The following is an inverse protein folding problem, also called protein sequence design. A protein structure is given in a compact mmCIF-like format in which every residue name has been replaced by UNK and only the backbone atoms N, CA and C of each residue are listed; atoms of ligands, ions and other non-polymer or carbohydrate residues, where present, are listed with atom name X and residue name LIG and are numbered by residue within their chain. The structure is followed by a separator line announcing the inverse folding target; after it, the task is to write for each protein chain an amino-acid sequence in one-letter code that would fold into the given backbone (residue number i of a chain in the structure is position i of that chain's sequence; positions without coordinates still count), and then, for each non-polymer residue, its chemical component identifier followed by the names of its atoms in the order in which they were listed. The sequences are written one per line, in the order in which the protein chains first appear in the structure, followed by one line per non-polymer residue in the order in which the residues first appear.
data_IF_602585293608
#
_entry.id   IF_602585293608
#
_cell.length_a   1.000
_cell.length_b   1.000
_cell.length_c   1.000
_cell.angle_alpha   90.00
_cell.angle_beta   90.00
_cell.angle_gamma   90.00
#
_symmetry.space_group_name_H-M   'P 1'
#
loop_
_entity.id
_entity.type
_entity.pdbx_description
1 polymer ?
#
# COMPACT_ATOMS: atom_id res chain seq x y z
N UNK A 1 -9.19 -5.59 21.55
CA UNK A 1 -9.04 -6.92 22.35
C UNK A 1 -8.12 -6.47 23.89
N UNK A 2 -6.66 -6.13 23.68
CA UNK A 2 -6.14 -6.00 24.24
C UNK A 2 -6.50 -4.74 25.29
N UNK A 3 -6.24 -3.43 24.80
CA UNK A 3 -6.90 -2.64 25.30
C UNK A 3 -8.07 -2.36 25.75
N UNK A 4 -9.15 -3.55 25.54
CA UNK A 4 -10.24 -3.54 26.22
C UNK A 4 -10.43 -4.24 27.46
N UNK A 5 -9.28 -5.70 27.55
CA UNK A 5 -9.19 -6.47 28.41
C UNK A 5 -8.39 -5.87 30.01
N UNK A 6 -7.78 -4.98 29.04
CA UNK A 6 -7.13 -4.20 30.43
C UNK A 6 -7.76 -3.27 30.85
N UNK A 7 -8.58 -2.57 30.66
CA UNK A 7 -9.78 -2.06 31.02
C UNK A 7 -9.29 -0.60 30.89
N UNK A 8 -8.80 -0.04 29.87
CA UNK A 8 -7.92 1.13 29.43
C UNK A 8 -8.53 1.93 28.15
N UNK A 9 -9.67 0.60 28.06
CA UNK A 9 -11.16 1.64 26.90
C UNK A 9 -12.59 0.83 26.69
N UNK A 10 -13.06 1.54 27.01
CA UNK A 10 -14.59 1.14 27.13
C UNK A 10 -15.33 0.94 25.58
N UNK A 11 -14.88 1.36 24.55
CA UNK A 11 -15.32 1.50 23.42
C UNK A 11 -14.19 1.70 22.18
N UNK A 12 -14.73 1.19 21.03
CA UNK A 12 -13.73 1.39 19.64
C UNK A 12 -13.58 2.77 19.20
N UNK A 13 -14.50 3.75 19.78
CA UNK A 13 -14.33 5.29 19.84
C UNK A 13 -13.48 6.29 20.12
N UNK A 14 -12.95 5.60 21.37
CA UNK A 14 -11.67 5.76 21.98
C UNK A 14 -10.52 5.86 21.06
N UNK A 15 -10.38 5.13 20.25
CA UNK A 15 -8.93 4.24 19.82
C UNK A 15 -8.84 5.46 18.64
N UNK A 16 -10.35 5.70 18.12
CA UNK A 16 -9.91 6.63 17.02
C UNK A 16 -10.05 7.92 17.37
N UNK A 17 -11.01 8.62 18.95
CA UNK A 17 -10.49 9.96 19.39
C UNK A 17 -8.94 9.50 20.06
N UNK A 18 -8.12 9.20 20.41
CA UNK A 18 -7.06 9.14 21.07
C UNK A 18 -6.18 9.56 19.49
N UNK A 19 -6.08 8.87 18.60
CA UNK A 19 -5.38 9.53 17.46
C UNK A 19 -5.67 10.04 16.93
N UNK A 20 -6.91 10.69 16.05
CA UNK A 20 -7.24 11.73 15.34
C UNK A 20 -7.85 13.09 16.00
N UNK A 21 -7.93 12.74 17.21
CA UNK A 21 -8.37 14.36 17.98
C UNK A 21 -7.12 15.36 18.25
N UNK A 22 -5.87 14.68 18.72
CA UNK A 22 -4.42 15.49 18.90
C UNK A 22 -4.39 15.95 17.00
N UNK A 23 -4.53 15.03 16.07
CA UNK A 23 -4.05 15.73 14.77
C UNK A 23 -5.33 16.61 14.49
N UNK A 24 -6.85 16.34 14.51
CA UNK A 24 -7.05 17.95 14.46
C UNK A 24 -7.17 18.95 15.03
N UNK A 25 -6.95 18.48 16.52
CA UNK A 25 -6.13 20.04 17.23
C UNK A 25 -4.68 20.86 16.95
N UNK A 26 -4.00 20.06 16.46
CA UNK A 26 -2.74 20.56 16.16
C UNK A 26 -2.88 21.20 14.82
N UNK A 27 -3.95 20.44 13.55
CA UNK A 27 -4.20 21.04 12.61
C UNK A 27 -4.75 22.21 12.71
N UNK A 28 -6.03 22.71 13.44
CA UNK A 28 -6.59 24.08 13.81
C UNK A 28 -5.81 24.78 14.16
N UNK A 29 -4.94 24.42 15.23
CA UNK A 29 -3.73 25.14 15.90
C UNK A 29 -2.43 24.73 16.46
N UNK A 30 -1.75 24.89 15.03
CA UNK A 30 -0.16 23.91 15.38
C UNK A 30 0.24 24.63 16.48
N UNK A 31 0.35 25.41 16.69
CA UNK A 31 0.59 26.54 18.33
C UNK A 31 0.53 25.11 19.67
N UNK A 32 -0.47 24.71 19.44
CA UNK A 32 -1.36 23.94 20.55
C UNK A 32 -0.18 22.94 20.85
N UNK A 33 0.28 22.59 20.02
CA UNK A 33 1.28 21.06 20.16
C UNK A 33 2.44 21.26 19.00
N UNK A 34 3.67 21.97 19.24
CA UNK A 34 4.69 22.75 18.65
C UNK A 34 4.80 21.25 17.76
N UNK A 35 5.69 20.11 18.91
CA UNK A 35 6.67 18.94 18.55
C UNK A 35 5.52 18.35 17.63
N UNK A 36 4.84 18.01 17.91
CA UNK A 36 3.64 17.26 16.74
C UNK A 36 3.48 17.82 15.62
N UNK A 37 2.76 19.52 15.37
CA UNK A 37 2.72 19.85 14.30
C UNK A 37 4.33 20.22 13.53
N UNK A 38 5.45 20.23 13.78
CA UNK A 38 6.93 19.81 13.33
C UNK A 38 6.98 18.11 13.26
N UNK A 39 6.74 17.02 13.46
CA UNK A 39 6.66 16.00 13.63
C UNK A 39 5.95 15.48 12.27
N UNK A 40 4.74 16.12 11.89
CA UNK A 40 3.59 15.74 11.19
C UNK A 40 4.17 16.66 9.77
N UNK A 41 5.41 17.20 9.52
CA UNK A 41 5.60 17.86 8.14
C UNK A 41 6.36 16.40 7.39
N UNK A 42 7.12 15.26 8.46
CA UNK A 42 7.11 14.20 8.17
C UNK A 42 6.92 13.04 7.80
N UNK A 43 5.61 13.27 8.32
CA UNK A 43 4.29 12.06 8.05
C UNK A 43 3.88 12.11 6.78
N UNK A 44 4.30 10.63 5.95
CA UNK A 44 3.56 10.85 5.14
C UNK A 44 1.90 9.60 4.96
N UNK A 45 1.95 8.89 6.10
CA UNK A 45 1.15 8.32 6.17
C UNK A 45 0.53 7.21 7.13
N UNK A 46 -0.38 6.56 7.32
CA UNK A 46 -0.76 5.76 8.34
C UNK A 46 -0.94 4.35 7.87
N UNK A 47 -0.50 3.55 8.55
CA UNK A 47 -0.38 2.10 8.25
C UNK A 47 -0.94 0.96 9.52
N UNK A 48 -1.67 0.07 9.15
CA UNK A 48 -2.47 -0.84 10.28
C UNK A 48 -2.13 -2.03 9.92
N UNK A 49 -1.47 -2.49 11.20
CA UNK A 49 -1.20 -3.66 11.66
C UNK A 49 -1.17 -4.40 12.75
N UNK A 50 -1.45 -6.00 12.73
CA UNK A 50 -1.14 -6.92 13.48
C UNK A 50 -1.21 -8.04 13.01
N UNK A 51 -0.70 -9.24 13.70
CA UNK A 51 -0.73 -10.82 12.78
C UNK A 51 -2.45 -10.37 12.56
N UNK A 52 -2.39 -10.92 10.97
CA UNK A 52 -3.64 -11.22 9.89
C UNK A 52 -3.75 -12.57 10.06
N UNK A 53 -3.22 -13.29 10.56
CA UNK A 53 -3.79 -14.60 10.19
C UNK A 53 -4.57 -14.89 11.82
N UNK A 54 -5.19 -13.91 12.63
CA UNK A 54 -6.10 -14.47 13.73
C UNK A 54 -7.53 -14.23 13.15
N UNK A 55 -8.25 -15.46 13.83
CA UNK A 55 -9.75 -15.40 13.03
C UNK A 55 -10.49 -14.13 13.43
N UNK A 56 -11.13 -13.57 12.41
CA UNK A 56 -11.81 -12.61 12.25
C UNK A 56 -13.48 -13.34 12.66
N UNK A 57 -14.18 -12.88 13.99
CA UNK A 57 -15.57 -13.25 13.95
C UNK A 57 -16.79 -12.58 13.17
N UNK A 58 -16.45 -11.87 12.83
CA UNK A 58 -17.60 -10.98 12.41
C UNK A 58 -17.18 -10.27 10.74
N UNK A 59 -17.61 -10.07 9.59
CA UNK A 59 -17.77 -9.20 8.95
C UNK A 59 -18.23 -7.88 8.74
N UNK A 60 -17.63 -6.88 8.20
CA UNK A 60 -18.23 -5.77 8.19
C UNK A 60 -19.42 -5.35 7.03
N UNK A 61 -20.52 -4.85 7.97
CA UNK A 61 -22.06 -5.00 6.77
C UNK A 61 -22.60 -3.61 7.43
N UNK A 62 -23.65 -3.82 6.68
CA UNK A 62 -24.77 -2.68 7.34
C UNK A 62 -25.37 -2.52 8.31
N UNK A 63 -25.15 -3.96 9.20
CA UNK A 63 -25.65 -3.95 10.60
C UNK A 63 -24.85 -4.02 11.27
N UNK A 64 -23.34 -3.38 11.30
CA UNK A 64 -21.96 -3.14 12.21
C UNK A 64 -22.33 -2.14 12.82
N UNK A 65 -21.83 -2.98 13.97
CA UNK A 65 -22.09 -1.22 14.82
C UNK A 65 -21.13 -0.30 14.59
N UNK A 66 -21.63 1.48 14.78
CA UNK A 66 -20.46 2.24 15.03
C UNK A 66 -19.48 2.19 16.50
N UNK A 67 -18.26 2.46 16.06
CA UNK A 67 -17.48 3.31 16.82
C UNK A 67 -17.84 3.47 18.24
N UNK A 68 -18.79 4.23 18.37
CA UNK A 68 -19.08 4.32 19.93
C UNK A 68 -19.96 3.07 20.82
N UNK A 69 -20.95 2.15 20.12
CA UNK A 69 -21.12 1.13 20.05
C UNK A 69 -20.50 -0.18 20.49
N UNK A 70 -19.47 -0.30 19.90
CA UNK A 70 -18.49 -1.60 19.91
C UNK A 70 -18.07 -1.35 21.02
N UNK A 71 -18.41 -1.79 21.83
CA UNK A 71 -17.71 -2.47 23.44
C UNK A 71 -17.77 -3.59 23.83
N UNK A 72 -18.24 -4.49 23.31
CA UNK A 72 -17.57 -5.77 22.78
C UNK A 72 -16.00 -6.49 23.04
N UNK A 73 -15.65 -7.22 23.58
CA UNK A 73 -14.38 -7.85 23.85
C UNK A 73 -13.56 -8.14 22.89
N UNK A 74 -14.72 -8.77 21.46
CA UNK A 74 -14.04 -9.09 20.33
C UNK A 74 -13.82 -8.07 19.54
N UNK A 75 -12.27 -7.83 18.66
CA UNK A 75 -11.84 -7.23 18.39
C UNK A 75 -12.59 -6.84 17.05
N UNK A 76 -13.04 -5.78 16.44
CA UNK A 76 -13.84 -5.59 15.41
C UNK A 76 -12.87 -6.15 13.82
N UNK A 77 -13.33 -6.44 13.25
CA UNK A 77 -13.03 -6.75 11.45
C UNK A 77 -11.88 -5.84 11.46
N UNK A 78 -10.38 -6.32 10.57
CA UNK A 78 -9.90 -5.15 10.01
C UNK A 78 -10.40 -4.56 8.90
N UNK A 79 -11.50 -4.64 8.01
CA UNK A 79 -12.03 -3.62 7.68
C UNK A 79 -12.67 -2.71 8.05
N UNK A 80 -13.08 -3.18 9.04
CA UNK A 80 -13.32 -2.21 10.15
C UNK A 80 -12.58 -1.01 10.75
N UNK A 81 -11.44 -1.49 11.28
CA UNK A 81 -10.27 -0.42 11.20
C UNK A 81 -9.91 0.37 10.06
N UNK A 82 -9.85 0.09 9.38
CA UNK A 82 -9.43 0.35 7.72
C UNK A 82 -10.45 1.52 7.68
N UNK A 83 -11.77 1.57 7.43
CA UNK A 83 -12.60 2.01 7.15
C UNK A 83 -12.75 3.50 8.29
N UNK A 84 -12.86 2.84 9.53
CA UNK A 84 -12.95 4.73 10.20
C UNK A 84 -11.46 4.95 10.25
N UNK A 85 -10.15 4.42 9.86
CA UNK A 85 -8.84 5.22 9.76
C UNK A 85 -8.86 5.79 8.54
N UNK A 86 -9.29 5.15 7.52
CA UNK A 86 -10.21 5.91 6.07
C UNK A 86 -10.52 7.53 6.15
N UNK A 87 -11.76 7.04 6.74
CA UNK A 87 -12.91 8.13 6.65
C UNK A 87 -12.59 9.14 7.67
N UNK A 88 -11.57 9.44 8.79
CA UNK A 88 -11.44 10.06 9.76
C UNK A 88 -10.57 10.89 8.94
N UNK A 89 -9.17 9.73 8.38
CA UNK A 89 -8.44 10.95 7.56
C UNK A 89 -8.47 11.27 6.86
N UNK A 90 -9.68 11.36 5.74
CA UNK A 90 -10.25 12.37 5.04
C UNK A 90 -10.61 13.70 5.13
N UNK A 91 -11.40 13.61 6.06
CA UNK A 91 -12.00 14.55 6.79
C UNK A 91 -10.78 15.59 7.37
N UNK A 92 -9.74 15.14 7.84
CA UNK A 92 -8.28 15.34 8.63
C UNK A 92 -7.72 16.23 7.40
N UNK A 93 -7.90 15.42 6.51
CA UNK A 93 -6.54 15.94 5.18
C UNK A 93 -7.74 16.92 4.37
N UNK A 94 -8.94 17.07 4.32
CA UNK A 94 -9.41 18.06 3.85
C UNK A 94 -9.53 19.27 4.51
N UNK A 95 -9.13 19.41 6.12
CA UNK A 95 -9.06 20.25 6.78
C UNK A 95 -7.64 21.06 6.65
N UNK A 96 -6.68 20.01 6.63
CA UNK A 96 -5.08 20.25 6.39
C UNK A 96 -5.11 20.91 5.18
N UNK A 97 -5.62 20.76 4.38
CA UNK A 97 -5.29 20.92 2.76
C UNK A 97 -5.95 22.71 2.66
N UNK A 98 -7.10 23.07 2.88
CA UNK A 98 -7.87 24.06 3.34
C UNK A 98 -6.85 25.13 3.95
N UNK A 99 -5.81 24.54 4.85
CA UNK A 99 -4.40 25.46 5.68
C UNK A 99 -3.37 25.09 5.27
N UNK A 100 -3.52 24.70 3.80
CA UNK A 100 -1.80 24.40 2.95
C UNK A 100 -1.26 23.80 3.74
N UNK A 101 -1.16 22.83 4.53
CA UNK A 101 -0.78 21.79 5.19
C UNK A 101 -0.76 20.37 4.25
N UNK A 102 0.75 19.79 4.83
CA UNK A 102 0.68 18.31 4.33
C UNK A 102 -0.33 17.54 4.18
N UNK A 103 -0.81 16.32 3.71
CA UNK A 103 -1.30 15.62 3.56
C UNK A 103 -1.00 14.22 4.09
N UNK A 104 -1.97 12.76 4.32
CA UNK A 104 -1.48 11.54 4.91
C UNK A 104 -2.14 10.33 3.58
N UNK A 105 -1.72 9.40 3.14
CA UNK A 105 -2.43 8.50 2.84
C UNK A 105 -2.38 6.88 3.69
N UNK A 106 -3.52 6.61 3.24
CA UNK A 106 -3.74 4.75 4.15
C UNK A 106 -2.32 3.92 3.32
N UNK A 107 -1.88 3.33 3.72
CA UNK A 107 -0.66 2.29 3.51
C UNK A 107 -0.97 1.14 4.29
N UNK A 108 -1.69 0.17 3.97
CA UNK A 108 -2.09 -0.78 5.22
C UNK A 108 -0.62 -2.00 5.22
N UNK A 109 -0.54 -2.67 6.08
CA UNK A 109 -0.13 -4.30 6.01
C UNK A 109 -1.55 -4.81 5.70
N UNK A 110 -1.71 -5.56 4.56
CA UNK A 110 -2.47 -6.30 4.47
C UNK A 110 -2.42 -6.80 3.05
N UNK A 111 -2.78 -8.37 3.33
CA UNK A 111 -3.13 -9.85 2.74
C UNK A 111 -1.93 -10.40 2.79
N UNK A 112 -1.18 -10.34 3.57
CA UNK A 112 0.08 -11.55 3.96
C UNK A 112 -0.63 -13.02 4.52
N UNK A 113 -1.92 -12.48 5.26
CA UNK A 113 -2.56 -13.92 5.94
C UNK A 113 -3.73 -13.90 5.85
N UNK A 114 -4.48 -14.17 6.27
CA UNK A 114 -6.11 -14.00 7.10
C UNK A 114 -6.80 -14.00 6.14
N UNK A 115 -8.15 -12.94 5.72
CA UNK A 115 -9.02 -13.20 4.83
C UNK A 115 -9.13 -12.47 3.52
N UNK A 116 -9.46 -12.46 2.92
CA UNK A 116 -9.07 -11.94 1.71
C UNK A 116 -9.88 -10.86 1.42
N UNK A 117 -10.85 -10.35 2.38
CA UNK A 117 -11.41 -9.12 2.50
C UNK A 117 -10.83 -8.12 3.13
N UNK A 118 -9.46 -8.04 3.62
CA UNK A 118 -8.30 -7.06 3.53
C UNK A 118 -8.06 -6.85 2.70
N UNK A 119 -7.94 -7.50 1.76
CA UNK A 119 -7.31 -7.26 0.36
C UNK A 119 -8.38 -6.28 -0.58
N UNK A 120 -9.60 -6.65 -0.37
CA UNK A 120 -10.95 -5.97 -0.82
C UNK A 120 -11.41 -4.50 -0.26
N UNK A 121 -11.28 -4.64 1.08
CA UNK A 121 -10.96 -3.15 1.49
C UNK A 121 -9.70 -2.47 1.46
N UNK A 122 -8.18 -3.05 1.54
CA UNK A 122 -7.12 -2.02 0.97
C UNK A 122 -7.23 -1.59 -0.58
N UNK A 123 -8.18 -2.67 -1.81
CA UNK A 123 -8.29 -1.79 -3.18
C UNK A 123 -9.19 -1.02 -2.85
N UNK A 124 -9.71 -0.46 -1.97
CA UNK A 124 -11.25 0.40 -1.89
C UNK A 124 -10.69 1.75 -1.35
N UNK A 125 -10.00 1.66 -0.43
CA UNK A 125 -9.56 2.83 0.59
C UNK A 125 -7.73 3.15 0.48
N UNK A 126 -7.19 2.13 0.01
CA UNK A 126 -5.60 2.37 0.17
C UNK A 126 -4.95 2.96 -1.15
N UNK A 127 -4.03 3.72 -0.81
CA UNK A 127 -3.29 4.22 -1.67
C UNK A 127 -1.96 3.30 -2.17
N UNK A 128 -1.79 2.26 -1.55
CA UNK A 128 -0.93 1.21 -1.46
C UNK A 128 -1.00 0.05 -0.56
N UNK A 129 -0.33 -0.99 -0.96
CA UNK A 129 -0.51 -1.62 0.72
C UNK A 129 0.68 -2.59 0.73
N UNK A 130 0.50 -3.19 1.94
CA UNK A 130 2.20 -3.98 2.30
C UNK A 130 2.22 -5.18 2.51
N UNK A 131 2.55 -6.36 1.36
CA UNK A 131 2.68 -7.93 1.60
C UNK A 131 1.90 -8.50 0.25
N UNK A 132 0.62 -8.31 0.12
CA UNK A 132 -0.17 -8.57 -1.39
C UNK A 132 -0.22 -10.14 -1.61
N UNK A 133 0.59 -11.11 -0.34
CA UNK A 133 0.51 -12.14 -0.82
C UNK A 133 -0.78 -13.10 -1.65
N UNK A 134 -1.51 -12.92 -0.63
CA UNK A 134 -3.19 -13.67 -0.45
C UNK A 134 -3.43 -13.25 -2.61
N UNK A 135 -3.61 -12.34 -2.93
CA UNK A 135 -3.93 -11.53 -4.24
C UNK A 135 -3.66 -13.40 -5.09
N UNK A 136 -2.88 -13.69 -4.99
CA UNK A 136 -2.03 -15.46 -5.80
C UNK A 136 -3.69 -16.10 -5.76
N UNK A 137 -4.13 -15.87 -4.51
CA UNK A 137 -5.69 -16.88 -4.48
C UNK A 137 -6.81 -16.20 -4.68
N UNK A 138 -6.25 -14.85 -5.35
CA UNK A 138 -7.89 -14.15 -6.21
C UNK A 138 -7.81 -14.19 -7.54
N UNK A 139 -7.47 -14.24 -8.29
CA UNK A 139 -7.07 -13.83 -9.76
C UNK A 139 -7.91 -12.40 -9.93
N UNK A 140 -9.35 -12.59 -9.83
CA UNK A 140 -10.71 -11.02 -10.08
C UNK A 140 -9.79 -10.08 -9.28
N UNK A 141 -9.52 -10.38 -8.14
CA UNK A 141 -8.96 -9.40 -6.87
C UNK A 141 -7.40 -8.63 -7.75
N UNK A 142 -6.60 -9.78 -7.87
CA UNK A 142 -5.20 -9.65 -8.66
C UNK A 142 -5.36 -8.59 -9.71
N UNK A 143 -6.36 -8.77 -10.93
CA UNK A 143 -6.55 -8.22 -12.12
C UNK A 143 -7.02 -6.77 -11.58
N UNK A 144 -8.29 -6.48 -10.83
CA UNK A 144 -8.08 -4.90 -10.25
C UNK A 144 -7.07 -4.29 -9.73
N UNK A 145 -6.28 -4.92 -9.15
CA UNK A 145 -4.78 -4.06 -9.00
C UNK A 145 -3.92 -3.78 -9.45
N UNK A 146 -4.35 -4.44 -10.83
CA UNK A 146 -3.33 -4.69 -11.90
C UNK A 146 -3.86 -3.30 -12.75
N UNK A 147 -5.03 -3.45 -13.49
CA UNK A 147 -5.64 -2.32 -13.46
C UNK A 147 -5.50 -0.67 -13.23
N UNK A 148 -5.90 -0.70 -11.56
CA UNK A 148 -5.88 0.39 -11.09
C UNK A 148 -4.67 0.72 -11.12
N UNK A 149 -2.91 0.07 -11.13
CA UNK A 149 -1.72 0.04 -10.43
C UNK A 149 -2.06 0.66 -8.95
N UNK A 150 -2.31 -0.21 -8.24
CA UNK A 150 -2.49 -0.08 -6.95
C UNK A 150 -1.14 -0.49 -6.78
N UNK A 151 -0.28 0.32 -5.60
CA UNK A 151 1.16 -0.06 -5.37
C UNK A 151 1.37 -1.32 -4.38
N UNK A 152 2.09 -2.46 -4.44
CA UNK A 152 2.53 -3.65 -3.28
C UNK A 152 3.96 -3.62 -2.88
N UNK A 153 4.05 -3.21 -1.55
CA UNK A 153 5.01 -3.61 -1.47
C UNK A 153 5.63 -5.02 -0.55
N UNK A 154 6.71 -5.57 -1.02
CA UNK A 154 6.61 -6.91 -0.84
C UNK A 154 8.06 -7.02 -0.25
N UNK A 155 7.66 -8.01 1.23
CA UNK A 155 8.78 -8.51 1.80
C UNK A 155 9.83 -10.18 1.63
N UNK A 156 10.07 -10.26 0.78
CA UNK A 156 10.29 -11.92 0.15
C UNK A 156 11.01 -13.04 1.66
N UNK A 157 12.00 -12.24 2.06
CA UNK A 157 12.34 -12.92 2.78
C UNK A 157 12.03 -12.95 4.37
N UNK A 158 11.18 -11.87 4.37
CA UNK A 158 10.25 -11.71 6.21
C UNK A 158 9.11 -12.88 5.71
N UNK A 159 8.02 -12.86 4.30
CA UNK A 159 7.15 -13.95 3.91
C UNK A 159 7.82 -15.29 4.65
N UNK A 160 9.05 -15.58 3.86
CA UNK A 160 9.68 -16.90 3.89
C UNK A 160 10.21 -17.40 5.22
N UNK A 161 10.57 -16.45 6.01
CA UNK A 161 10.89 -16.86 7.59
C UNK A 161 9.33 -17.44 8.02
N UNK A 162 8.27 -16.71 7.91
CA UNK A 162 6.98 -16.85 8.50
C UNK A 162 5.88 -17.31 8.22
N UNK A 163 5.62 -17.09 6.60
CA UNK A 163 4.10 -17.60 5.82
C UNK A 163 4.54 -18.88 4.66
N UNK A 164 5.44 -18.39 3.98
CA UNK A 164 5.63 -18.86 2.75
C UNK A 164 7.16 -19.10 2.38
N UNK A 165 7.45 -20.61 2.05
CA UNK A 165 9.22 -20.52 1.19
C UNK A 165 9.21 -19.83 -0.04
N UNK A 166 10.13 -19.00 0.39
CA UNK A 166 10.67 -18.09 -0.60
C UNK A 166 10.56 -18.74 -2.27
N UNK A 167 10.84 -19.62 -2.64
CA UNK A 167 10.46 -20.31 -3.88
C UNK A 167 8.89 -20.12 -4.62
N UNK A 168 8.09 -19.80 -3.75
CA UNK A 168 6.49 -20.06 -3.85
C UNK A 168 6.03 -18.85 -3.59
N UNK A 169 6.69 -17.37 -3.23
CA UNK A 169 6.86 -16.03 -3.30
C UNK A 169 6.02 -15.64 -4.37
N UNK A 170 4.96 -14.91 -4.83
CA UNK A 170 4.57 -14.51 -5.65
C UNK A 170 4.81 -13.14 -6.73
N UNK A 171 6.03 -12.87 -5.96
CA UNK A 171 6.67 -11.17 -6.62
C UNK A 171 6.96 -11.79 -8.06
N UNK A 172 7.59 -12.76 -8.58
CA UNK A 172 8.05 -12.90 -9.75
C UNK A 172 7.16 -12.77 -11.00
N UNK A 173 5.59 -13.37 -10.20
CA UNK A 173 4.69 -13.89 -11.18
C UNK A 173 3.61 -12.55 -11.13
N UNK A 174 3.76 -11.75 -9.80
CA UNK A 174 3.27 -10.60 -9.97
C UNK A 174 4.07 -9.64 -10.97
N UNK A 175 5.59 -9.21 -10.92
CA UNK A 175 6.34 -8.43 -11.56
C UNK A 175 5.90 -9.23 -13.45
N UNK A 176 6.04 -10.30 -13.78
CA UNK A 176 5.47 -10.51 -15.25
C UNK A 176 4.07 -10.20 -15.88
N UNK A 177 3.23 -10.29 -14.66
CA UNK A 177 1.95 -9.63 -15.03
C UNK A 177 2.05 -8.22 -15.10
N UNK A 178 2.95 -7.35 -14.64
CA UNK A 178 2.86 -5.83 -14.46
C UNK A 178 2.04 -4.95 -13.70
N UNK A 179 2.17 -5.70 -12.52
CA UNK A 179 1.91 -5.28 -11.01
C UNK A 179 2.56 -3.95 -10.58
N UNK A 180 2.31 -3.06 -10.50
CA UNK A 180 2.73 -1.88 -9.61
C UNK A 180 2.94 -2.58 -8.55
N UNK A 181 4.99 -3.08 -8.50
CA UNK A 181 5.01 -3.61 -6.70
C UNK A 181 6.86 -3.55 -6.92
N UNK A 182 6.87 -3.29 -5.69
CA UNK A 182 8.39 -3.16 -4.85
C UNK A 182 9.17 -4.61 -3.86
N UNK A 183 10.37 -4.25 -4.32
CA UNK A 183 10.81 -4.59 -2.88
C UNK A 183 11.25 -3.88 -1.63
N UNK A 184 10.70 -4.46 -0.55
CA UNK A 184 10.68 -4.20 1.04
C UNK A 184 11.23 -5.30 1.97
N UNK A 185 12.09 -4.64 2.86
CA UNK A 185 12.89 -5.03 4.22
C UNK A 185 11.85 -5.77 5.32
N UNK A 186 10.83 -5.43 5.59
CA UNK A 186 9.87 -5.36 6.89
C UNK A 186 10.73 -5.83 8.06
N UNK A 187 11.32 -6.27 8.57
CA UNK A 187 12.32 -6.16 10.08
C UNK A 187 13.76 -6.40 9.27
N UNK A 188 14.71 -5.52 9.44
CA UNK A 188 15.76 -5.85 8.80
C UNK A 188 16.77 -6.38 9.93
N UNK A 189 16.39 -5.70 11.03
CA UNK A 189 16.91 -6.43 12.28
C UNK A 189 16.89 -8.10 12.53
N UNK A 190 15.64 -8.73 11.94
CA UNK A 190 15.05 -9.93 12.50
C UNK A 190 15.59 -10.99 11.12
N UNK A 191 15.62 -10.77 9.93
CA UNK A 191 15.57 -11.23 8.44
C UNK A 191 16.97 -11.19 7.62
N UNK A 192 17.42 -10.20 7.96
CA UNK A 192 18.63 -9.51 7.30
C UNK A 192 19.77 -9.81 8.07
N UNK A 193 20.85 -10.50 7.26
CA UNK A 193 22.64 -10.72 7.96
C UNK A 193 23.71 -9.57 7.31
N UNK A 194 23.09 -8.69 5.84
CA UNK A 194 24.20 -7.89 5.90
C UNK A 194 24.01 -6.57 6.29
N UNK A 195 25.13 -5.53 6.17
CA UNK A 195 24.71 -4.20 6.45
C UNK A 195 23.53 -3.21 5.85
N UNK A 196 23.48 -3.98 4.45
CA UNK A 196 22.54 -3.03 3.45
C UNK A 196 21.45 -3.96 3.34
N UNK A 197 20.04 -3.83 4.40
CA UNK A 197 19.54 -5.31 4.41
C UNK A 197 18.61 -5.20 2.88
N UNK A 198 17.96 -3.88 2.42
CA UNK A 198 17.38 -3.56 1.19
C UNK A 198 18.57 -4.39 0.05
N UNK A 199 19.63 -4.13 0.15
CA UNK A 199 20.06 -4.61 -1.33
C UNK A 199 20.22 -6.26 -1.20
N UNK A 200 20.37 -6.58 -0.01
CA UNK A 200 20.48 -8.05 0.17
C UNK A 200 19.10 -8.72 -0.33
N UNK A 201 18.02 -8.06 0.28
CA UNK A 201 16.73 -8.23 -0.76
C UNK A 201 17.15 -8.82 -2.24
N UNK A 202 17.49 -7.45 -2.96
CA UNK A 202 17.71 -7.31 -4.36
C UNK A 202 18.29 -8.56 -4.77
N UNK A 203 19.41 -8.54 -4.19
CA UNK A 203 20.47 -9.99 -4.28
C UNK A 203 19.85 -10.94 -4.24
N UNK A 204 19.11 -11.31 -3.45
CA UNK A 204 18.42 -12.33 -3.44
C UNK A 204 17.50 -12.75 -4.34
N UNK A 205 16.76 -12.03 -4.33
CA UNK A 205 16.10 -12.05 -5.28
C UNK A 205 16.13 -12.36 -6.74
N UNK A 206 17.77 -11.78 -7.33
CA UNK A 206 17.96 -11.82 -8.61
C UNK A 206 18.93 -13.00 -8.29
N UNK A 207 19.36 -13.75 -7.66
CA UNK A 207 20.10 -14.80 -7.54
C UNK A 207 18.78 -16.61 -7.76
N UNK A 208 17.54 -15.85 -7.20
CA UNK A 208 17.16 -17.06 -7.42
C UNK A 208 15.62 -16.93 -8.12
N UNK A 209 15.13 -15.79 -8.31
CA UNK A 209 13.85 -15.83 -9.31
C UNK A 209 15.16 -15.58 -11.29
N UNK A 210 16.34 -15.11 -11.09
CA UNK A 210 16.69 -14.65 -11.93
C UNK A 210 16.25 -13.85 -12.59
N UNK A 211 16.06 -12.43 -12.23
CA UNK A 211 15.75 -10.89 -12.24
C UNK A 211 16.72 -10.41 -13.11
N UNK A 212 16.30 -9.87 -13.98
CA UNK A 212 17.34 -8.84 -15.37
C UNK A 212 18.10 -7.68 -14.53
N UNK A 213 18.72 -6.88 -14.81
CA UNK A 213 19.30 -5.90 -14.74
C UNK A 213 17.94 -4.73 -14.97
N UNK A 214 17.10 -4.97 -15.80
CA UNK A 214 15.97 -4.08 -16.27
C UNK A 214 14.72 -4.27 -15.37
N UNK A 215 14.55 -5.70 -15.05
CA UNK A 215 13.70 -6.01 -13.53
C UNK A 215 14.17 -5.39 -12.48
N UNK A 216 15.03 -5.14 -12.15
CA UNK A 216 15.43 -4.79 -11.00
C UNK A 216 15.50 -3.44 -10.65
N UNK A 217 15.39 -2.37 -11.96
CA UNK A 217 15.75 -0.89 -12.21
C UNK A 217 14.33 -0.79 -12.19
N UNK A 218 13.18 -1.94 -13.08
CA UNK A 218 11.72 -1.34 -12.24
C UNK A 218 11.22 -1.44 -11.03
N UNK A 219 11.86 -2.65 -10.72
CA UNK A 219 11.17 -2.53 -9.12
C UNK A 219 11.95 -1.41 -8.27
N UNK A 220 12.80 -1.11 -8.61
CA UNK A 220 13.11 0.29 -7.97
C UNK A 220 12.83 1.72 -8.27
N UNK A 221 12.20 1.40 -9.68
CA UNK A 221 11.45 2.59 -10.03
C UNK A 221 10.47 3.11 -9.25
N UNK A 222 9.74 1.66 -9.71
CA UNK A 222 8.05 1.77 -9.04
C UNK A 222 8.01 1.84 -7.11
N UNK A 223 9.18 1.79 -6.27
CA UNK A 223 9.51 1.84 -5.08
C UNK A 223 9.51 3.22 -4.61
N UNK A 224 10.05 4.30 -6.41
CA UNK A 224 9.81 5.58 -5.66
C UNK A 224 8.44 6.63 -6.28
N UNK A 225 7.74 5.70 -6.83
CA UNK A 225 6.73 6.15 -7.40
C UNK A 225 5.71 6.05 -6.36
N UNK A 226 6.13 4.46 -6.00
CA UNK A 226 5.24 4.23 -4.53
C UNK A 226 6.19 5.18 -3.19
N UNK A 227 6.36 5.68 -3.11
CA UNK A 227 6.96 6.26 -2.09
C UNK A 227 5.97 7.62 -1.64
N UNK A 228 6.18 8.22 -0.15
CA UNK A 228 5.34 9.27 0.09
C UNK A 228 6.53 10.80 0.22
N UNK A 229 7.48 10.50 -0.55
CA UNK A 229 8.16 12.06 -0.90
C UNK A 229 7.76 12.68 -1.78
N UNK A 230 7.78 13.75 -1.56
CA UNK A 230 7.45 15.29 -2.39
C UNK A 230 7.74 15.01 -3.52
N UNK A 231 7.42 15.92 -3.87
CA UNK A 231 7.06 15.91 -6.07
C UNK A 231 8.76 16.68 -6.32
N UNK A 232 9.36 17.44 -5.91
CA UNK A 232 10.63 18.02 -6.50
C UNK A 232 11.19 16.60 -5.83
N UNK A 233 11.22 15.78 -5.19
CA UNK A 233 12.59 14.98 -4.47
C UNK A 233 12.20 13.43 -5.80
N UNK A 234 11.20 13.32 -6.26
CA UNK A 234 10.81 12.22 -7.22
C UNK A 234 11.11 12.56 -8.47
N UNK A 235 11.07 13.92 -9.05
CA UNK A 235 11.35 14.64 -10.06
C UNK A 235 12.92 14.31 -9.77
N UNK A 236 13.83 14.40 -8.91
CA UNK A 236 15.15 14.36 -8.99
C UNK A 236 15.38 12.98 -8.99
N UNK A 237 15.05 11.77 -8.59
CA UNK A 237 15.20 10.65 -8.66
C UNK A 237 14.73 10.07 -9.98
N UNK A 238 13.15 10.01 -10.30
CA UNK A 238 13.07 9.20 -11.35
C UNK A 238 12.76 10.11 -12.88
N UNK A 239 12.98 11.78 -12.94
CA UNK A 239 12.97 12.47 -13.72
C UNK A 239 11.67 13.64 -13.87
N UNK A 240 11.99 14.86 -14.18
CA UNK A 240 11.09 15.49 -14.12
C UNK A 240 10.01 15.55 -15.10
N UNK A 241 9.59 14.39 -15.79
CA UNK A 241 8.52 14.60 -16.28
C UNK A 241 7.18 13.02 -15.74
N UNK A 242 8.12 12.64 -14.41
CA UNK A 242 7.81 11.44 -13.92
C UNK A 242 6.51 11.14 -14.22
N UNK A 243 5.13 12.12 -13.89
CA UNK A 243 3.85 12.15 -13.89
C UNK A 243 3.13 12.27 -15.01
N UNK A 244 3.87 11.58 -16.25
CA UNK A 244 2.99 11.45 -17.54
C UNK A 244 3.45 9.59 -17.78
N UNK A 245 2.12 9.24 -18.80
CA UNK A 245 2.19 7.79 -18.75
C UNK A 245 2.94 7.75 -20.18
N UNK A 246 3.26 6.07 -19.55
CA UNK A 246 4.49 5.61 -20.30
C UNK A 246 5.49 6.21 -20.54
N UNK A 247 5.99 6.01 -22.16
CA UNK A 247 7.72 6.35 -22.17
C UNK A 247 7.80 7.37 -22.07
N UNK A 248 6.47 8.89 -21.62
CA UNK A 248 6.64 9.75 -21.99
C UNK A 248 7.33 10.37 -20.43
N UNK A 249 7.16 9.56 -19.55
CA UNK A 249 7.14 9.76 -17.95
C UNK A 249 8.44 8.87 -17.70
N UNK A 250 9.60 8.18 -18.05
CA UNK A 250 10.54 7.70 -18.13
C UNK A 250 11.53 8.30 -18.66
N UNK A 251 13.12 8.59 -17.54
CA UNK A 251 13.82 9.27 -17.78
C UNK A 251 15.00 8.27 -17.65
N UNK A 252 15.31 7.70 -18.85
CA UNK A 252 16.44 6.47 -18.69
C UNK A 252 17.49 7.05 -18.23
N UNK A 253 18.32 7.87 -18.09
CA UNK A 253 19.40 8.29 -17.48
C UNK A 253 19.14 8.30 -16.48
N UNK A 254 18.06 8.21 -15.13
CA UNK A 254 18.15 8.21 -13.85
C UNK A 254 17.32 6.71 -13.71
N UNK A 255 16.16 6.61 -13.93
CA UNK A 255 15.89 4.96 -13.88
C UNK A 255 16.65 4.12 -14.31
N UNK A 256 17.07 3.95 -15.18
CA UNK A 256 17.78 3.10 -15.95
C UNK A 256 17.11 2.06 -16.40
N UNK A 257 15.79 1.85 -16.55
CA UNK A 257 14.74 1.53 -17.09
C UNK A 257 14.50 1.66 -18.82
N UNK A 258 14.91 0.79 -19.72
CA UNK A 258 14.25 0.59 -20.89
C UNK A 258 13.42 1.14 -21.47
N UNK A 259 13.43 2.83 -22.35
CA UNK A 259 11.95 2.82 -23.35
C UNK A 259 11.10 1.77 -23.30
N UNK A 260 11.77 0.60 -23.92
CA UNK A 260 10.51 -0.28 -24.53
C UNK A 260 10.22 -0.67 -23.50
N UNK A 261 10.80 -1.42 -22.18
CA UNK A 261 10.24 -2.05 -21.03
C UNK A 261 8.75 -1.32 -20.75
N UNK A 262 9.08 -0.13 -20.27
CA UNK A 262 8.10 1.21 -20.10
C UNK A 262 6.96 1.46 -21.20
N UNK A 263 7.36 1.19 -22.94
CA UNK A 263 6.13 0.94 -23.52
C UNK A 263 5.00 -0.42 -23.27
N UNK A 264 6.17 -1.31 -23.41
CA UNK A 264 5.12 -2.63 -23.47
C UNK A 264 4.54 -2.55 -22.23
N UNK A 265 4.85 -2.40 -20.98
CA UNK A 265 3.98 -2.38 -19.55
C UNK A 265 2.97 -1.16 -20.15
N UNK A 266 3.11 0.19 -20.54
CA UNK A 266 2.05 0.94 -20.83
C UNK A 266 0.90 0.79 -21.78
N UNK A 267 1.59 0.06 -23.35
CA UNK A 267 0.50 -0.53 -24.18
C UNK A 267 -0.39 -1.72 -23.73
N UNK A 268 0.38 -2.54 -23.07
CA UNK A 268 -0.59 -3.83 -22.47
C UNK A 268 -1.56 -3.27 -21.57
N UNK A 269 -1.26 -2.42 -20.78
CA UNK A 269 -2.38 -2.18 -19.44
C UNK A 269 -3.39 -0.98 -20.66
N UNK A 270 -3.39 -0.45 -21.59
CA UNK A 270 -3.70 0.31 -22.18
C UNK A 270 -4.98 -0.94 -23.38
N UNK A 271 -4.42 -1.80 -23.57
CA UNK A 271 -4.83 -3.19 -24.58
C UNK A 271 -6.26 -3.65 -23.54
N UNK A 272 -5.73 -3.92 -22.23
CA UNK A 272 -6.47 -4.62 -20.97
C UNK A 272 -7.65 -3.63 -20.73
N UNK A 273 -7.45 -2.17 -20.41
CA UNK A 273 -8.13 -1.37 -20.09
C UNK A 273 -9.57 -1.61 -21.17
N UNK A 274 -8.93 -1.24 -22.23
CA UNK A 274 -9.66 -1.29 -23.90
C UNK A 274 -10.55 -2.74 -23.95
N UNK A 275 -10.38 -3.64 -23.80
CA UNK A 275 -10.80 -4.90 -23.68
C UNK A 275 -12.11 -4.75 -22.92
N UNK A 276 -11.98 -4.21 -21.65
CA UNK A 276 -12.90 -4.47 -20.45
C UNK A 276 -13.54 -3.02 -20.83
N UNK A 277 -13.53 -1.91 -20.99
CA UNK A 277 -14.42 -0.66 -21.29
C UNK A 277 -15.03 -0.99 -23.07
N UNK A 278 -14.75 -1.71 -23.81
CA UNK A 278 -15.36 -1.39 -25.38
C UNK A 278 -16.65 -1.97 -25.12
N UNK A 279 -17.17 -0.88 -25.84
CA UNK A 279 -18.56 -1.51 -25.76
C UNK A 279 -19.05 -2.56 -26.71
N UNK A 280 -19.90 -3.58 -26.64
CA UNK A 280 -20.43 -4.62 -27.57
C UNK A 280 -21.16 -3.88 -28.87
N UNK A 281 -21.20 -3.12 -29.19
CA UNK A 281 -21.86 -2.28 -30.39
C UNK A 281 -19.94 -2.46 -31.09
N UNK A 282 -19.12 -2.00 -30.52
CA UNK A 282 -17.78 -1.92 -31.38
C UNK A 282 -17.31 -3.40 -32.17
N UNK A 283 -17.96 -4.49 -31.74
CA UNK A 283 -17.20 -5.41 -32.40
C UNK A 283 -18.29 -6.18 -33.38
N UNK A 284 -19.32 -5.56 -34.10
CA UNK A 284 -20.30 -5.80 -35.07
C UNK A 284 -19.32 -5.16 -36.32
N UNK A 285 -18.47 -4.13 -36.55
CA UNK A 285 -18.02 -3.90 -37.68
C UNK A 285 -16.68 -3.92 -38.34
N UNK A 286 -16.23 -5.66 -37.76
CA UNK A 286 -15.03 -6.17 -38.50
C UNK A 286 -15.17 -7.35 -38.98
#
# INVERSE_FOLDING_TARGET
DIYKSNNIIDNFSIILDNLFRPLFEVTINPSSHLELHAFLQYVIGFDSVDDESKPETSVMDKDTLPPQLWSNMENPPYAYYLYYMYANMCTLNQLRLERSLNTFVLRPHCGEAGSIQHLVTGFLLAENISHGLLLRKAPVLQFLYYLAQIGIAMSPLSNNSLFLNYHRNPLPEYLARGLLISLSTDDPLQFHFTKEPLMEEYSIATQVWKLSQTDMCELARNSVLMSGFEHEIKQFWIGPNYTREGVAGNDIKRTNVPNIRVAYRHETLLDELANIFQHPSDKEEI
#
